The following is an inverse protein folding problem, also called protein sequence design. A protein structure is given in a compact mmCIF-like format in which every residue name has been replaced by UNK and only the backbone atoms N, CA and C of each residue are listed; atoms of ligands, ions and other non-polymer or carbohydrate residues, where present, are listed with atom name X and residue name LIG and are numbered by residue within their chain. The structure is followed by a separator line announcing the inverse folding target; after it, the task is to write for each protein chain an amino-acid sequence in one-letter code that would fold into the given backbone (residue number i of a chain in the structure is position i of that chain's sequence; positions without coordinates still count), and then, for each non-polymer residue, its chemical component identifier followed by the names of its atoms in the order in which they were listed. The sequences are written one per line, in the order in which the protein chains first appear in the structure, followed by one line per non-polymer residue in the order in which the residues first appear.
data_IF_289344447584
#
_entry.id   IF_289344447584
#
_cell.length_a   1.000
_cell.length_b   1.000
_cell.length_c   1.000
_cell.angle_alpha   90.00
_cell.angle_beta   90.00
_cell.angle_gamma   90.00
#
_symmetry.space_group_name_H-M   'P 1'
#
loop_
_entity.id
_entity.type
_entity.pdbx_description
1 polymer ?
#
# COMPACT_ATOMS: atom_id res chain seq x y z
N UNK A 1 24.96 11.39 20.00
CA UNK A 1 26.11 10.88 18.98
C UNK A 1 24.98 10.72 17.65
N UNK A 2 23.69 11.81 17.46
CA UNK A 2 22.58 11.34 17.65
C UNK A 2 21.78 10.97 16.52
N UNK A 3 21.38 11.62 15.38
CA UNK A 3 20.88 11.70 14.16
C UNK A 3 21.81 11.00 12.90
N UNK A 4 22.50 12.14 12.75
CA UNK A 4 23.25 11.73 11.84
C UNK A 4 24.31 10.69 11.50
N UNK A 5 24.86 10.05 12.41
CA UNK A 5 25.24 8.90 12.75
C UNK A 5 24.27 7.26 12.06
N UNK A 6 23.00 7.40 12.52
CA UNK A 6 21.65 6.62 12.24
C UNK A 6 21.52 7.02 10.79
N UNK A 7 21.30 8.08 10.60
CA UNK A 7 20.80 7.94 8.77
C UNK A 7 22.02 7.57 7.69
N UNK A 8 23.31 7.64 8.53
CA UNK A 8 24.24 7.16 7.64
C UNK A 8 24.91 5.50 7.62
N UNK A 9 24.23 5.12 9.16
CA UNK A 9 23.89 3.81 9.18
C UNK A 9 22.58 3.27 8.18
N UNK A 10 21.66 3.90 8.38
CA UNK A 10 20.41 3.23 7.34
C UNK A 10 21.05 3.57 5.80
N UNK A 11 21.54 4.64 5.78
CA UNK A 11 21.66 4.80 4.18
C UNK A 11 22.82 4.03 3.43
N UNK A 12 23.98 3.79 4.60
CA UNK A 12 24.87 3.24 3.67
C UNK A 12 24.68 1.73 4.31
N UNK A 13 24.65 1.01 4.94
CA UNK A 13 24.51 -0.24 5.44
C UNK A 13 23.00 -1.06 4.75
N UNK A 14 22.70 -0.56 6.11
CA UNK A 14 20.98 -1.16 6.18
C UNK A 14 20.06 -1.55 4.62
N UNK A 15 19.93 -0.35 4.47
CA UNK A 15 19.64 -0.31 2.86
C UNK A 15 20.39 -0.68 2.34
N UNK A 16 21.36 -0.94 1.87
CA UNK A 16 22.47 -1.86 0.77
C UNK A 16 22.00 -3.07 0.87
N UNK A 17 22.13 -3.88 2.33
CA UNK A 17 21.98 -5.10 2.39
C UNK A 17 20.48 -5.64 2.27
N UNK A 18 19.88 -4.31 2.70
CA UNK A 18 17.88 -5.29 2.52
C UNK A 18 17.89 -5.00 0.86
N UNK A 19 17.99 -4.20 0.28
CA UNK A 19 17.75 -4.04 -1.39
C UNK A 19 18.71 -4.74 -1.77
N UNK A 20 20.01 -4.62 -2.02
CA UNK A 20 21.14 -5.87 -2.62
C UNK A 20 21.61 -7.01 -2.31
N UNK A 21 21.64 -7.48 -1.29
CA UNK A 21 22.26 -8.59 -0.58
C UNK A 21 20.69 -9.52 -0.31
N UNK A 22 19.41 -8.85 0.25
CA UNK A 22 18.42 -10.25 1.04
C UNK A 22 17.32 -9.53 -0.35
N UNK A 23 17.19 -8.87 -1.32
CA UNK A 23 16.44 -9.14 -2.20
C UNK A 23 16.93 -8.65 -3.57
N UNK A 24 16.01 -8.74 -4.47
CA UNK A 24 16.24 -8.19 -6.10
C UNK A 24 16.30 -6.73 -6.52
N UNK A 25 17.14 -5.93 -5.63
CA UNK A 25 17.03 -4.79 -6.04
C UNK A 25 18.17 -3.91 -6.40
N UNK A 26 18.19 -2.49 -6.59
CA UNK A 26 19.53 -1.67 -6.57
C UNK A 26 19.38 -0.22 -5.94
N UNK A 27 20.38 -0.10 -5.41
CA UNK A 27 20.38 1.16 -5.25
C UNK A 27 21.14 2.00 -5.94
N UNK A 28 20.19 3.05 -6.58
CA UNK A 28 20.68 4.05 -7.34
C UNK A 28 21.33 5.16 -6.40
N UNK A 29 20.96 5.89 -5.37
CA UNK A 29 21.32 6.89 -4.51
C UNK A 29 20.74 6.63 -3.31
N UNK A 30 21.22 7.03 -2.00
CA UNK A 30 21.11 7.35 -0.91
C UNK A 30 21.67 8.53 -0.20
N UNK A 31 21.44 8.96 0.46
CA UNK A 31 21.63 10.25 1.52
C UNK A 31 21.57 10.67 2.73
N UNK A 32 21.10 9.60 3.02
CA UNK A 32 20.58 9.47 4.55
C UNK A 32 18.87 9.06 4.34
N UNK A 33 18.15 9.87 4.80
CA UNK A 33 16.45 10.25 4.81
C UNK A 33 16.02 10.30 3.42
N UNK A 34 16.71 10.49 2.02
CA UNK A 34 15.87 10.45 1.06
C UNK A 34 17.24 9.37 -0.22
N UNK A 35 16.30 8.46 -0.77
CA UNK A 35 17.11 7.83 -1.86
C UNK A 35 16.21 7.77 -3.08
N UNK A 36 16.91 6.76 -3.86
CA UNK A 36 15.96 6.00 -5.28
C UNK A 36 16.44 4.46 -5.37
N UNK A 37 15.61 3.56 -5.70
CA UNK A 37 16.58 2.30 -5.56
C UNK A 37 15.37 1.60 -6.80
N UNK A 38 15.85 0.66 -7.26
CA UNK A 38 15.14 -0.37 -8.64
C UNK A 38 15.00 -1.66 -7.27
N UNK A 39 13.78 -1.88 -7.72
CA UNK A 39 13.09 -3.44 -6.86
C UNK A 39 12.37 -4.13 -8.09
N UNK A 40 12.63 -5.40 -7.96
CA UNK A 40 11.47 -6.52 -8.63
C UNK A 40 10.35 -6.41 -8.04
N UNK A 41 9.37 -6.38 -8.81
CA UNK A 41 7.61 -6.52 -8.63
C UNK A 41 7.47 -7.47 -7.63
N UNK A 42 8.24 -8.63 -7.98
CA UNK A 42 7.56 -9.32 -6.99
C UNK A 42 7.83 -9.21 -5.59
N UNK A 43 9.01 -8.20 -5.38
CA UNK A 43 9.43 -8.30 -3.58
C UNK A 43 8.92 -6.74 -3.35
N UNK A 44 8.28 -5.82 -4.60
CA UNK A 44 7.54 -4.82 -4.00
C UNK A 44 7.07 -4.57 -2.25
N UNK A 45 6.42 -5.81 -2.12
CA UNK A 45 5.49 -5.32 -0.97
C UNK A 45 6.60 -5.95 0.97
N UNK A 46 7.53 -7.06 0.29
CA UNK A 46 8.47 -6.98 1.26
C UNK A 46 9.70 -5.97 1.25
N UNK A 47 9.93 -5.61 0.25
CA UNK A 47 11.06 -4.31 0.43
C UNK A 47 10.45 -3.54 0.96
N UNK A 48 9.40 -2.47 0.25
CA UNK A 48 8.71 -1.23 1.22
C UNK A 48 8.59 -1.94 2.55
N UNK A 49 8.44 -2.59 3.17
CA UNK A 49 7.44 -3.26 4.72
C UNK A 49 8.90 -3.11 5.29
N UNK A 50 10.11 -4.02 4.91
CA UNK A 50 11.39 -4.34 5.58
C UNK A 50 12.27 -2.37 5.70
N UNK A 51 12.35 -1.76 4.72
CA UNK A 51 12.22 -0.48 4.47
C UNK A 51 11.73 0.49 5.87
N UNK A 52 11.13 0.09 5.63
CA UNK A 52 9.63 1.16 6.88
C UNK A 52 10.38 0.39 8.19
N UNK A 53 10.39 -1.16 8.51
CA UNK A 53 10.73 -1.54 9.83
C UNK A 53 12.39 -0.98 10.01
N UNK A 54 12.81 -1.10 9.33
CA UNK A 54 14.69 -0.85 9.40
C UNK A 54 14.35 0.32 9.83
N UNK A 55 14.03 1.44 9.04
CA UNK A 55 13.48 2.82 9.83
C UNK A 55 12.88 2.92 11.22
N UNK A 56 12.45 2.62 11.06
CA UNK A 56 11.24 2.39 13.05
C UNK A 56 12.58 2.30 13.74
N UNK A 57 13.20 1.21 13.59
CA UNK A 57 14.30 0.31 14.63
C UNK A 57 15.52 1.36 14.60
N UNK A 58 15.71 1.57 13.58
CA UNK A 58 17.44 2.01 13.69
C UNK A 58 16.98 3.73 13.75
N UNK A 59 15.84 4.67 13.19
CA UNK A 59 16.07 5.91 13.42
C UNK A 59 15.02 6.38 14.00
N UNK A 60 13.40 5.94 13.99
CA UNK A 60 11.74 6.62 14.98
C UNK A 60 12.06 6.17 16.22
N UNK A 61 12.53 4.89 16.58
CA UNK A 61 12.20 4.09 17.87
C UNK A 61 13.14 4.48 18.91
N UNK A 62 14.66 4.78 18.74
CA UNK A 62 15.91 5.42 19.22
C UNK A 62 15.41 7.16 19.73
N UNK A 63 15.36 7.40 19.18
CA UNK A 63 14.60 9.13 18.89
C UNK A 63 13.62 9.41 19.46
N UNK A 64 12.70 8.51 19.90
CA UNK A 64 10.92 8.96 20.48
C UNK A 64 10.95 9.01 21.40
N UNK A 65 11.95 8.98 22.73
CA UNK A 65 12.06 9.30 24.04
C UNK A 65 13.02 10.88 23.97
N UNK A 66 13.65 11.52 22.98
CA UNK A 66 13.79 12.45 22.79
C UNK A 66 13.54 13.41 21.84
N UNK A 67 12.79 13.55 20.76
CA UNK A 67 12.03 14.28 20.09
C UNK A 67 10.74 14.08 20.25
N UNK A 68 9.88 15.11 20.28
CA UNK A 68 8.29 15.71 20.65
C UNK A 68 7.84 14.99 19.32
N UNK A 69 8.53 15.08 17.93
CA UNK A 69 8.42 14.66 16.54
C UNK A 69 8.95 13.92 15.88
N UNK A 70 9.15 12.21 16.67
CA UNK A 70 10.52 11.39 15.83
C UNK A 70 10.06 11.47 14.19
N UNK A 71 11.33 11.13 13.28
CA UNK A 71 11.16 11.52 11.97
C UNK A 71 10.65 9.84 11.46
N UNK A 72 9.57 10.29 10.51
CA UNK A 72 8.62 9.19 10.00
C UNK A 72 9.82 8.92 8.64
N UNK A 73 8.60 8.08 7.93
CA UNK A 73 9.01 7.32 6.11
C UNK A 73 8.38 7.78 5.58
N UNK A 74 8.06 8.55 4.63
CA UNK A 74 7.23 8.32 3.27
C UNK A 74 8.53 7.66 2.13
N UNK A 75 7.14 6.81 0.89
CA UNK A 75 8.26 6.34 0.08
C UNK A 75 7.19 6.60 -0.83
N UNK A 76 7.40 6.92 -2.25
CA UNK A 76 6.90 7.07 -3.18
C UNK A 76 7.17 5.84 -4.51
N UNK A 77 6.27 4.66 -4.69
CA UNK A 77 6.78 4.15 -5.74
C UNK A 77 5.98 4.09 -7.27
N UNK A 78 6.89 3.99 -8.34
CA UNK A 78 6.36 3.59 -9.64
C UNK A 78 6.48 2.25 -10.24
N UNK A 79 5.74 1.49 -10.57
CA UNK A 79 5.62 -0.17 -11.00
C UNK A 79 5.05 0.33 -12.58
N UNK A 80 6.24 0.03 -13.50
CA UNK A 80 6.26 0.58 -14.65
C UNK A 80 6.64 -0.28 -15.67
N UNK A 81 6.72 -0.92 -17.20
CA UNK A 81 7.14 -1.68 -17.99
C UNK A 81 8.73 -0.97 -18.03
N UNK A 82 9.40 -2.09 -18.59
CA UNK A 82 10.93 -1.57 -18.87
C UNK A 82 11.10 -0.68 -19.80
N UNK A 83 9.99 -0.81 -20.85
CA UNK A 83 10.14 0.03 -22.03
C UNK A 83 9.94 1.96 -21.40
N UNK A 84 9.17 2.05 -20.55
CA UNK A 84 8.88 3.57 -20.06
C UNK A 84 9.86 4.39 -19.75
N UNK A 85 9.74 5.45 -20.35
CA UNK A 85 11.24 6.48 -20.39
C UNK A 85 11.42 6.36 -18.75
N UNK A 86 12.85 6.17 -18.53
CA UNK A 86 12.89 6.69 -17.14
C UNK A 86 12.61 7.54 -16.34
N UNK A 87 13.05 9.17 -17.01
CA UNK A 87 12.85 10.20 -16.89
C UNK A 87 11.36 10.57 -16.53
N UNK A 88 10.61 9.54 -17.29
CA UNK A 88 8.79 9.69 -16.85
C UNK A 88 8.57 8.80 -15.53
N UNK A 89 8.90 7.60 -15.33
CA UNK A 89 9.45 6.83 -13.85
C UNK A 89 9.72 7.50 -13.14
N UNK A 90 10.83 8.44 -12.97
CA UNK A 90 11.57 9.14 -11.97
C UNK A 90 10.60 10.40 -11.24
N UNK A 91 9.56 10.46 -12.72
CA UNK A 91 8.63 11.71 -12.25
C UNK A 91 7.62 11.11 -11.42
N UNK A 92 6.76 9.81 -11.72
CA UNK A 92 5.78 9.28 -11.48
C UNK A 92 6.35 8.76 -10.12
N UNK A 93 7.11 8.67 -9.73
CA UNK A 93 7.97 7.89 -8.48
C UNK A 93 7.67 9.19 -7.47
N UNK A 94 8.67 10.45 -7.87
CA UNK A 94 8.08 11.72 -7.12
C UNK A 94 6.81 12.04 -6.72
N UNK A 95 5.93 12.16 -7.85
CA UNK A 95 4.47 12.29 -7.96
C UNK A 95 4.04 11.63 -6.58
N UNK A 96 4.08 10.55 -6.41
CA UNK A 96 3.52 9.27 -5.67
C UNK A 96 4.03 10.03 -4.10
N UNK A 97 5.30 9.85 -3.99
CA UNK A 97 6.29 10.64 -3.04
C UNK A 97 5.21 11.71 -2.00
N UNK A 98 5.29 12.31 -3.13
CA UNK A 98 4.43 13.67 -2.66
C UNK A 98 2.95 13.62 -2.08
N UNK A 99 2.27 12.82 -3.06
CA UNK A 99 0.62 12.28 -2.92
C UNK A 99 0.73 11.38 -1.40
N UNK A 100 2.08 10.42 -0.87
CA UNK A 100 2.24 10.27 0.30
C UNK A 100 2.25 10.75 1.75
N UNK A 101 3.24 12.17 1.17
CA UNK A 101 3.44 13.42 2.09
C UNK A 101 2.44 14.05 2.40
N UNK A 102 1.19 13.87 1.50
CA UNK A 102 0.04 14.64 1.57
C UNK A 102 -1.22 13.89 2.81
N UNK A 103 -0.96 12.85 3.22
CA UNK A 103 -1.87 12.27 3.96
C UNK A 103 -1.30 12.92 5.09
N UNK A 104 -2.19 12.91 6.33
CA UNK A 104 -1.86 13.55 7.65
C UNK A 104 -1.20 12.80 8.38
N UNK A 105 -0.28 13.65 8.49
CA UNK A 105 0.55 12.89 9.60
C UNK A 105 1.79 12.57 8.97
N UNK A 106 2.00 12.37 7.82
CA UNK A 106 2.85 11.90 6.22
C UNK A 106 2.91 9.93 6.91
N UNK A 107 4.10 9.78 7.06
CA UNK A 107 4.25 8.44 7.24
C UNK A 107 3.44 7.44 6.25
N UNK A 108 3.43 7.27 5.45
CA UNK A 108 2.77 6.49 4.29
C UNK A 108 3.48 6.25 2.72
N UNK A 109 3.25 5.14 1.78
CA UNK A 109 3.18 4.90 0.82
C UNK A 109 2.16 5.56 -0.21
N UNK A 110 2.70 5.63 -1.15
CA UNK A 110 1.94 5.51 -2.38
C UNK A 110 2.67 4.76 -3.73
N UNK A 111 1.76 3.95 -4.27
CA UNK A 111 1.92 3.20 -5.44
C UNK A 111 1.05 3.87 -6.92
N UNK A 112 1.80 4.50 -7.87
CA UNK A 112 1.39 4.54 -9.09
C UNK A 112 1.70 3.12 -10.01
N UNK A 113 1.00 3.21 -10.47
CA UNK A 113 0.94 1.63 -11.59
C UNK A 113 1.09 2.12 -12.76
N UNK A 114 2.22 2.40 -13.86
CA UNK A 114 1.69 2.48 -15.34
C UNK A 114 1.17 1.38 -16.46
N UNK A 115 0.26 1.54 -16.52
CA UNK A 115 -0.78 0.56 -17.29
C UNK A 115 -0.55 1.30 -19.01
N UNK A 116 -0.11 0.10 -19.78
CA UNK A 116 -0.16 0.64 -21.04
C UNK A 116 -0.88 1.18 -21.72
N UNK A 117 -2.35 1.58 -21.01
CA UNK A 117 -3.05 2.80 -21.85
C UNK A 117 -3.62 3.54 -20.43
N UNK A 118 -4.05 4.72 -20.46
CA UNK A 118 -4.82 5.17 -19.61
C UNK A 118 -3.42 6.10 -18.44
N UNK A 119 -4.31 7.30 -17.43
CA UNK A 119 -3.70 8.02 -16.80
C UNK A 119 -3.07 6.95 -15.35
N UNK A 120 -1.86 6.85 -15.09
CA UNK A 120 -1.40 6.06 -14.01
C UNK A 120 -2.67 5.92 -12.94
N UNK A 121 -2.89 4.23 -12.26
CA UNK A 121 -3.39 4.49 -11.63
C UNK A 121 -2.50 4.58 -9.77
N UNK A 122 -3.02 5.41 -9.19
CA UNK A 122 -2.56 5.52 -8.82
C UNK A 122 -3.10 5.28 -7.13
N UNK A 123 -2.61 4.74 -5.49
CA UNK A 123 -3.01 4.68 -4.75
C UNK A 123 -2.17 4.95 -3.53
N UNK A 124 -2.42 4.89 -2.23
CA UNK A 124 -2.06 5.72 -1.03
C UNK A 124 -2.61 4.98 0.17
N UNK A 125 -1.48 4.62 0.65
CA UNK A 125 -2.05 4.32 2.43
C UNK A 125 -1.09 4.16 3.43
N UNK A 126 -1.59 4.76 4.91
CA UNK A 126 -0.37 5.09 5.92
C UNK A 126 0.26 3.37 5.97
N UNK A 127 1.31 2.82 6.33
CA UNK A 127 2.05 2.07 6.85
C UNK A 127 0.91 0.92 7.76
N UNK A 128 0.50 1.66 8.96
CA UNK A 128 -0.01 1.23 9.90
C UNK A 128 -1.18 2.18 10.46
N UNK A 129 -2.21 1.67 10.47
CA UNK A 129 -3.32 2.10 11.28
C UNK A 129 -3.37 1.93 12.13
N UNK A 130 -3.61 2.69 13.56
CA UNK A 130 -3.67 2.39 14.77
C UNK A 130 -5.21 1.60 15.57
N UNK A 131 -6.25 2.07 14.01
CA UNK A 131 -7.19 2.05 14.71
C UNK A 131 -8.12 1.84 13.73
N UNK A 132 -8.74 0.82 13.05
CA UNK A 132 -8.32 -0.93 13.87
C UNK A 132 -6.92 -0.89 14.11
N UNK A 133 -6.15 -1.60 14.88
CA UNK A 133 -4.51 -1.63 15.03
C UNK A 133 -4.47 -2.86 13.41
N UNK A 134 -3.97 -2.58 12.13
CA UNK A 134 -3.83 -3.14 10.91
C UNK A 134 -1.89 -2.72 10.47
N UNK A 135 -1.57 -3.88 9.74
CA UNK A 135 -0.05 -3.64 9.03
C UNK A 135 -0.89 -3.36 7.22
N UNK A 136 -0.82 -2.43 6.55
CA UNK A 136 -1.47 -2.61 5.35
C UNK A 136 -0.94 -3.72 4.66
N UNK A 137 0.54 -3.69 4.44
CA UNK A 137 1.11 -4.08 4.10
C UNK A 137 0.66 -5.72 3.86
N UNK A 138 0.20 -6.29 5.29
CA UNK A 138 0.35 -7.89 5.53
C UNK A 138 -1.15 -8.28 4.90
N UNK A 139 -1.71 -7.27 4.68
CA UNK A 139 -3.28 -7.48 4.04
C UNK A 139 -3.18 -7.07 2.58
N UNK A 140 -2.45 -6.54 1.81
CA UNK A 140 -2.07 -6.63 0.60
C UNK A 140 -1.43 -7.98 0.07
N UNK A 141 -0.16 -8.69 1.43
CA UNK A 141 0.70 -10.09 0.75
C UNK A 141 -0.09 -11.25 1.16
N UNK A 142 -1.12 -10.65 2.40
CA UNK A 142 -2.68 -11.71 2.30
C UNK A 142 -3.52 -11.95 0.70
N UNK A 143 -3.59 -11.03 0.26
CA UNK A 143 -4.44 -10.81 -0.98
C UNK A 143 -3.65 -11.30 -2.07
N UNK A 144 -2.24 -11.22 -2.13
CA UNK A 144 -1.35 -12.01 -2.64
C UNK A 144 -1.62 -12.80 -3.07
N UNK A 145 -1.05 -13.56 -2.39
CA UNK A 145 -1.53 -15.11 -1.94
C UNK A 145 -2.43 -15.42 -2.10
N UNK A 146 -3.58 -15.34 -1.92
CA UNK A 146 -5.19 -15.67 -2.46
C UNK A 146 -5.07 -15.80 -3.55
N UNK A 147 -4.67 -15.16 -4.46
CA UNK A 147 -4.45 -14.97 -5.86
C UNK A 147 -3.47 -15.79 -6.42
N UNK A 148 -1.90 -16.10 -5.98
CA UNK A 148 -1.25 -16.82 -6.35
C UNK A 148 -1.67 -18.28 -6.19
N UNK A 149 -2.29 -18.32 -4.89
CA UNK A 149 -3.07 -19.99 -4.58
C UNK A 149 -4.48 -20.69 -5.84
N UNK A 150 -4.78 -19.25 -6.47
CA UNK A 150 -6.31 -19.20 -7.25
C UNK A 150 -7.26 -19.87 -6.12
N UNK A 151 -7.39 -19.09 -4.93
CA UNK A 151 -8.29 -18.83 -3.69
C UNK A 151 -9.07 -18.20 -4.02
N UNK A 152 -9.00 -16.86 -4.62
CA UNK A 152 -9.59 -15.66 -4.87
C UNK A 152 -9.44 -15.08 -6.04
N UNK A 153 -10.67 -15.04 -6.69
CA UNK A 153 -11.24 -14.40 -8.09
C UNK A 153 -10.51 -12.70 -8.55
N UNK A 154 -10.03 -12.29 -9.10
CA UNK A 154 -10.02 -10.88 -9.23
C UNK A 154 -11.73 -10.06 -9.17
N UNK A 155 -12.36 -10.58 -10.11
CA UNK A 155 -14.40 -10.62 -10.31
C UNK A 155 -14.53 -9.71 -9.03
N UNK A 156 -14.56 -10.03 -7.77
CA UNK A 156 -15.10 -9.36 -6.57
C UNK A 156 -14.75 -7.92 -7.04
N UNK A 157 -13.34 -7.27 -7.11
CA UNK A 157 -13.09 -5.88 -7.04
C UNK A 157 -14.01 -5.58 -8.42
N UNK A 158 -14.04 -5.78 -9.35
CA UNK A 158 -14.86 -5.09 -10.24
C UNK A 158 -15.78 -5.95 -10.25
N UNK A 159 -16.67 -6.38 -9.30
CA UNK A 159 -18.10 -5.94 -9.27
C UNK A 159 -18.24 -5.05 -7.84
N UNK A 160 -17.46 -5.03 -7.06
CA UNK A 160 -17.53 -4.01 -5.81
C UNK A 160 -17.29 -2.26 -6.56
N UNK A 161 -16.77 -2.44 -7.40
CA UNK A 161 -16.45 -0.92 -8.65
C UNK A 161 -17.96 -0.43 -9.20
N UNK A 162 -18.23 -1.83 -9.75
CA UNK A 162 -19.90 -1.67 -10.49
C UNK A 162 -20.45 -1.14 -9.28
N UNK A 163 -21.08 -1.20 -7.70
CA UNK A 163 -21.67 -0.96 -7.24
C UNK A 163 -21.04 0.36 -6.01
N UNK A 164 -19.93 1.05 -7.07
CA UNK A 164 -19.72 2.40 -6.31
C UNK A 164 -20.95 3.36 -6.06
N UNK A 165 -21.33 3.19 -7.62
CA UNK A 165 -22.40 4.32 -7.54
C UNK A 165 -23.41 4.64 -6.48
N UNK A 166 -23.88 3.00 -6.01
CA UNK A 166 -24.70 3.24 -4.76
C UNK A 166 -24.45 3.20 -3.62
N UNK A 167 -22.66 2.96 -3.57
CA UNK A 167 -21.84 3.47 -2.24
C UNK A 167 -21.75 5.25 -1.96
N UNK A 168 -21.35 5.65 -3.20
CA UNK A 168 -21.74 6.63 -3.46
C UNK A 168 -22.70 7.91 -3.55
N UNK A 169 -23.58 7.09 -3.58
CA UNK A 169 -25.17 7.81 -3.92
C UNK A 169 -25.63 7.80 -2.10
N UNK A 170 -24.63 7.27 -1.13
CA UNK A 170 -25.14 7.42 0.09
C UNK A 170 -24.41 8.82 0.55
N UNK A 171 -22.93 8.86 0.22
CA UNK A 171 -22.04 9.88 0.86
C UNK A 171 -22.33 11.05 -0.08
N UNK A 172 -21.99 12.15 1.01
CA UNK A 172 -21.67 12.44 2.17
C UNK A 172 -23.05 12.77 2.76
N UNK A 173 -24.33 12.36 2.60
CA UNK A 173 -25.55 12.51 3.08
C UNK A 173 -25.18 11.58 4.20
N UNK A 174 -25.67 10.01 4.35
CA UNK A 174 -25.43 9.28 5.60
C UNK A 174 -24.18 8.54 5.17
N UNK A 175 -23.07 8.80 5.77
CA UNK A 175 -21.26 8.37 5.83
C UNK A 175 -21.73 6.62 6.35
N UNK A 176 -22.30 6.75 7.31
CA UNK A 176 -22.87 5.28 8.18
C UNK A 176 -23.20 4.71 7.18
N UNK A 177 -24.50 4.69 6.57
CA UNK A 177 -24.78 3.92 5.81
C UNK A 177 -24.14 3.48 4.58
N UNK A 178 -23.20 4.43 3.89
CA UNK A 178 -22.42 4.09 2.74
C UNK A 178 -21.62 2.95 3.12
N UNK A 179 -20.81 3.44 4.58
CA UNK A 179 -20.01 2.40 5.19
C UNK A 179 -20.58 0.98 5.49
N UNK A 180 -21.61 1.28 6.09
CA UNK A 180 -22.53 -0.25 6.17
C UNK A 180 -22.73 -1.12 4.89
N UNK A 181 -23.15 -0.66 3.48
CA UNK A 181 -23.39 -0.98 2.76
C UNK A 181 -21.94 -1.43 1.58
N UNK A 182 -21.08 -0.26 1.38
CA UNK A 182 -19.27 -1.08 1.29
C UNK A 182 -19.22 -2.55 2.08
N UNK A 183 -19.10 -2.43 3.37
CA UNK A 183 -18.47 -4.13 3.88
C UNK A 183 -19.35 -4.68 4.24
N UNK A 184 -20.53 -4.82 3.88
CA UNK A 184 -21.69 -5.85 3.50
C UNK A 184 -21.24 -6.13 2.00
N UNK A 185 -21.32 -5.41 0.78
CA UNK A 185 -21.09 -5.68 -0.60
C UNK A 185 -19.01 -6.48 -0.62
N UNK A 186 -18.19 -6.05 0.34
CA UNK A 186 -16.55 -6.78 0.76
C UNK A 186 -16.80 -8.08 1.06
N UNK A 187 -17.77 -8.26 1.68
CA UNK A 187 -18.19 -9.74 2.45
C UNK A 187 -18.77 -10.29 1.47
N UNK A 188 -20.11 -9.88 0.91
CA UNK A 188 -20.81 -10.45 -0.30
C UNK A 188 -19.43 -11.12 -1.42
N UNK A 189 -18.75 -10.50 -1.54
CA UNK A 189 -18.76 -10.63 -3.34
C UNK A 189 -16.70 -10.83 -2.74
N UNK A 190 -16.42 -11.21 -1.93
CA UNK A 190 -15.25 -12.11 -0.70
C UNK A 190 -15.65 -13.68 -1.72
N UNK A 191 -16.72 -13.73 -0.37
CA UNK A 191 -17.62 -14.93 -0.41
C UNK A 191 -17.42 -15.50 -1.87
N UNK A 192 -18.54 -14.87 -2.43
CA UNK A 192 -18.97 -15.33 -3.82
C UNK A 192 -17.73 -15.43 -4.59
N UNK A 193 -16.70 -15.13 -4.61
CA UNK A 193 -15.62 -15.30 -5.44
C UNK A 193 -14.38 -15.86 -5.02
N UNK A 194 -14.53 -16.29 -3.49
CA UNK A 194 -13.78 -17.32 -3.31
C UNK A 194 -13.94 -18.67 -3.56
N UNK A 195 -12.97 -19.32 -4.42
CA UNK A 195 -12.72 -20.30 -5.23
C UNK A 195 -11.92 -21.60 -4.66
N UNK A 196 -11.13 -21.63 -3.39
CA UNK A 196 -10.05 -22.40 -2.79
C UNK A 196 -10.39 -23.88 -3.17
N UNK A 197 -9.27 -24.44 -4.11
CA UNK A 197 -9.75 -25.93 -4.13
C UNK A 197 -9.43 -26.69 -3.14
N UNK A 198 -9.17 -26.63 -2.03
CA UNK A 198 -9.05 -27.21 -0.84
C UNK A 198 -9.80 -26.49 0.72
N UNK A 199 -11.14 -26.20 -0.11
CA UNK A 199 -12.13 -25.27 0.81
C UNK A 199 -11.61 -25.18 2.01
N UNK A 200 -10.98 -24.29 2.10
CA UNK A 200 -10.20 -23.11 3.25
C UNK A 200 -11.50 -22.12 3.30
N UNK A 201 -12.06 -21.44 4.22
CA UNK A 201 -12.97 -20.60 4.61
C UNK A 201 -11.87 -19.19 3.91
N UNK A 202 -12.51 -18.22 3.53
CA UNK A 202 -12.48 -17.26 3.44
C UNK A 202 -12.34 -15.75 4.24
N UNK A 203 -12.37 -16.53 5.89
CA UNK A 203 -13.24 -15.11 6.61
C UNK A 203 -11.25 -14.72 7.49
N UNK A 204 -10.50 -15.58 6.98
CA UNK A 204 -9.59 -14.54 7.16
C UNK A 204 -9.19 -13.22 6.03
N UNK A 205 -9.56 -13.81 5.06
CA UNK A 205 -9.59 -12.68 3.97
C UNK A 205 -10.36 -11.72 4.20
N UNK A 206 -11.41 -12.07 4.29
CA UNK A 206 -13.02 -10.94 4.65
C UNK A 206 -12.35 -10.08 6.01
N UNK A 207 -12.26 -10.75 6.65
CA UNK A 207 -11.91 -10.02 8.10
C UNK A 207 -10.41 -8.98 8.19
N UNK A 208 -9.69 -8.97 7.51
CA UNK A 208 -8.54 -8.37 6.89
C UNK A 208 -8.91 -7.51 6.10
N UNK A 209 -9.37 -7.55 4.80
CA UNK A 209 -10.38 -7.10 4.20
C UNK A 209 -11.23 -5.14 4.53
N UNK A 210 -11.97 -6.12 5.42
CA UNK A 210 -12.76 -5.42 5.98
C UNK A 210 -12.01 -4.12 7.17
N UNK A 211 -11.01 -4.68 8.48
CA UNK A 211 -10.53 -3.83 9.07
C UNK A 211 -9.56 -3.06 8.09
N UNK A 212 -9.13 -2.95 6.74
CA UNK A 212 -8.65 -2.17 5.81
C UNK A 212 -9.61 -1.04 5.45
N UNK A 213 -10.92 -1.30 4.67
CA UNK A 213 -11.88 -0.12 4.83
C UNK A 213 -12.22 0.01 5.84
N UNK A 214 -12.28 -0.78 7.25
CA UNK A 214 -12.38 0.82 8.19
C UNK A 214 -11.20 1.77 8.57
N UNK A 215 -10.34 0.97 8.84
CA UNK A 215 -9.24 1.66 8.55
C UNK A 215 -9.30 2.97 7.67
N UNK A 216 -9.11 3.11 6.39
CA UNK A 216 -9.09 3.72 5.28
C UNK A 216 -10.17 4.73 5.40
N UNK A 217 -11.53 4.49 5.88
CA UNK A 217 -12.76 4.82 5.90
C UNK A 217 -12.65 6.27 6.93
N UNK A 218 -11.60 5.56 8.11
CA UNK A 218 -11.63 6.69 9.63
C UNK A 218 -12.81 7.04 10.15
N UNK A 219 -13.00 7.35 11.34
CA UNK A 219 -13.95 8.28 11.98
C UNK A 219 -15.24 8.78 10.90
N UNK A 220 -16.36 8.15 10.68
CA UNK A 220 -17.36 8.76 10.10
C UNK A 220 -17.24 10.10 10.03
N UNK A 221 -17.70 10.54 8.32
CA UNK A 221 -17.64 12.36 8.44
C UNK A 221 -16.45 13.43 8.06
N UNK A 222 -15.47 13.13 8.53
CA UNK A 222 -14.14 13.21 7.44
C UNK A 222 -14.33 13.11 6.28
N UNK A 223 -13.74 14.11 5.21
CA UNK A 223 -14.26 13.78 3.98
C UNK A 223 -12.85 13.85 2.96
N UNK A 224 -12.57 12.47 2.75
CA UNK A 224 -11.60 12.45 1.94
C UNK A 224 -12.63 11.23 0.79
N UNK A 225 -12.48 11.76 -0.43
CA UNK A 225 -13.21 11.84 -1.26
C UNK A 225 -12.39 10.44 -2.33
N UNK A 226 -11.08 10.03 -1.80
CA UNK A 226 -10.48 9.16 -2.38
C UNK A 226 -10.47 7.87 -1.66
N UNK A 227 -11.15 7.93 -0.51
CA UNK A 227 -11.03 6.60 0.48
C UNK A 227 -11.28 5.43 -0.10
N UNK A 228 -12.26 5.67 -1.25
CA UNK A 228 -12.68 4.49 -1.73
C UNK A 228 -11.88 3.69 -3.11
N UNK A 229 -11.35 4.67 -3.61
CA UNK A 229 -10.46 4.71 -5.00
C UNK A 229 -9.17 3.96 -4.25
N UNK A 230 -8.75 4.73 -3.27
CA UNK A 230 -7.23 4.06 -2.32
C UNK A 230 -7.69 2.84 -2.13
N UNK A 231 -8.83 2.58 -1.24
CA UNK A 231 -9.01 1.02 -0.97
C UNK A 231 -8.74 -0.03 -2.47
N UNK A 232 -9.84 0.22 -2.74
CA UNK A 232 -10.11 -0.33 -4.32
C UNK A 232 -8.61 -0.11 -5.01
N UNK A 233 -8.26 0.45 -5.00
CA UNK A 233 -6.67 0.58 -5.66
C UNK A 233 -5.59 0.01 -4.95
N UNK A 234 -5.70 -0.15 -3.75
CA UNK A 234 -4.80 -1.29 -3.16
C UNK A 234 -5.01 -2.59 -3.35
N UNK A 235 -6.50 -2.69 -3.13
CA UNK A 235 -6.56 -4.08 -3.65
C UNK A 235 -6.67 -4.87 -4.99
N UNK A 236 -6.42 -3.44 -6.19
CA UNK A 236 -6.06 -3.89 -7.64
C UNK A 236 -4.66 -4.20 -7.19
N UNK A 237 -4.22 -3.52 -6.50
CA UNK A 237 -2.68 -3.73 -6.57
C UNK A 237 -1.84 -4.44 -6.12
N UNK A 238 -2.69 -5.43 -5.32
CA UNK A 238 -1.97 -6.80 -4.87
C UNK A 238 -2.30 -7.75 -5.63
N UNK A 239 -3.59 -7.80 -6.39
CA UNK A 239 -3.77 -8.85 -7.80
C UNK A 239 -2.83 -8.57 -8.49
N UNK A 240 -2.44 -6.87 -9.50
CA UNK A 240 -1.70 -6.96 -9.99
C UNK A 240 0.08 -7.52 -9.79
N UNK A 241 0.68 -7.15 -8.71
CA UNK A 241 1.63 -7.99 -8.05
C UNK A 241 1.89 -9.33 -7.94
N UNK A 242 0.64 -9.86 -8.09
CA UNK A 242 0.54 -11.24 -7.52
C UNK A 242 0.41 -11.68 -9.05
N UNK A 243 0.29 -11.44 -10.25
CA UNK A 243 0.49 -11.43 -11.12
C UNK A 243 1.95 -11.63 -11.93
N UNK A 244 2.80 -10.80 -11.94
CA UNK A 244 4.37 -10.18 -11.96
C UNK A 244 3.80 -9.25 -13.18
N UNK A 245 3.07 -8.34 -12.50
CA UNK A 245 2.89 -7.14 -13.74
C UNK A 245 2.60 -7.67 -14.59
N UNK A 246 1.42 -6.55 -15.73
CA UNK A 246 0.44 -6.68 -17.13
C UNK A 246 -1.09 -6.99 -16.36
N UNK A 247 -1.37 -6.62 -17.67
CA UNK A 247 -2.94 -6.98 -18.02
C UNK A 247 -2.79 -7.69 -19.54
#
# INVERSE_FOLDING_TARGET
RDLRGRLADFAGASVVQLLQDDHLGHVVYFGGDEGVAFVALEDLFKVIKALRDVWEEQVMRPLQSVLSSPPTLSVGVVVAHHQHGLRFCLHEARTALEDAKKMEGKDAFSVAVLRRSGSPSQTRAKWRYPNPRIEVLEILAAHQDAYRKKRLSPRWLNDLRGEALAIHGKWPHDPSKAKELCDYEIKRLIRRHWLDPNGHPADNVIDRTLRLHEAIWGPVGRPDERRFEDFVGLMDLAFYVARGGGY
#
